data_IF_649834457390
#
_entry.id   IF_649834457390
#
_cell.length_a   1.000
_cell.length_b   1.000
_cell.length_c   1.000
_cell.angle_alpha   90.00
_cell.angle_beta   90.00
_cell.angle_gamma   90.00
#
_symmetry.space_group_name_H-M   'P 1'
#
loop_
_entity.id
_entity.type
_entity.pdbx_description
1 polymer ?
#
# COMPACT_ATOMS: atom_id res chain seq x y z
N UNK A 1 -4.90 23.21 -6.12
CA UNK A 1 -5.52 21.98 -6.08
C UNK A 1 -4.03 20.89 -6.29
N UNK A 2 -3.76 19.96 -6.03
CA UNK A 2 -2.44 19.46 -6.40
C UNK A 2 -2.85 18.89 -7.97
N UNK A 3 -1.87 18.88 -8.82
CA UNK A 3 -1.46 18.64 -9.90
C UNK A 3 -0.17 17.70 -10.12
N UNK A 4 0.10 16.59 -10.17
CA UNK A 4 0.66 15.87 -10.83
C UNK A 4 1.08 15.68 -12.15
N UNK A 5 2.78 15.87 -12.68
CA UNK A 5 3.50 15.46 -14.04
C UNK A 5 4.26 14.25 -14.09
N UNK A 6 4.12 13.13 -14.56
CA UNK A 6 5.27 12.18 -15.25
C UNK A 6 5.81 12.55 -16.55
N UNK A 7 7.55 13.24 -16.33
CA UNK A 7 7.57 13.33 -18.01
C UNK A 7 9.00 12.77 -18.19
N UNK A 8 9.25 11.99 -19.41
CA UNK A 8 10.11 11.01 -19.58
C UNK A 8 10.56 11.16 -20.98
N UNK A 9 12.01 11.23 -21.07
CA UNK A 9 11.86 10.07 -22.54
C UNK A 9 11.43 9.05 -22.94
N UNK A 10 11.19 8.65 -24.68
CA UNK A 10 10.13 7.88 -25.47
C UNK A 10 9.18 7.51 -24.33
N UNK A 11 8.55 6.32 -24.12
CA UNK A 11 7.49 5.69 -23.15
C UNK A 11 7.35 5.16 -21.64
N UNK A 12 8.47 5.74 -21.07
CA UNK A 12 8.72 5.39 -19.49
C UNK A 12 7.56 6.25 -18.96
N UNK A 13 7.05 7.17 -19.18
CA UNK A 13 5.62 8.33 -18.69
C UNK A 13 4.41 7.16 -18.67
N UNK A 14 4.09 6.66 -19.98
CA UNK A 14 3.09 6.17 -20.62
C UNK A 14 3.23 4.51 -19.70
N UNK A 15 4.44 4.21 -19.31
CA UNK A 15 4.39 2.94 -19.01
C UNK A 15 4.52 2.97 -18.16
N UNK A 16 4.79 3.69 -16.62
CA UNK A 16 4.69 4.34 -15.20
C UNK A 16 3.13 4.41 -15.23
N UNK A 17 2.46 5.11 -16.24
CA UNK A 17 1.07 5.36 -15.62
C UNK A 17 -0.43 4.01 -16.05
N UNK A 18 -0.24 2.90 -16.25
CA UNK A 18 -0.31 1.79 -16.30
C UNK A 18 0.04 1.16 -14.65
N UNK A 19 1.11 1.24 -13.89
CA UNK A 19 1.48 0.67 -12.86
C UNK A 19 1.02 1.55 -11.49
N UNK A 20 1.23 2.88 -12.00
CA UNK A 20 0.15 3.71 -11.23
C UNK A 20 -1.19 3.48 -11.00
N UNK A 21 -1.83 3.35 -11.92
CA UNK A 21 -3.50 3.22 -12.08
C UNK A 21 -3.39 2.06 -11.36
N UNK A 22 -3.18 0.76 -11.43
CA UNK A 22 -3.22 -0.34 -11.36
C UNK A 22 -2.72 -0.15 -9.17
N UNK A 23 -1.66 0.81 -8.98
CA UNK A 23 -1.13 0.42 -7.54
C UNK A 23 -2.26 1.69 -6.82
N UNK A 24 -2.78 2.79 -7.44
CA UNK A 24 -2.96 4.00 -6.61
C UNK A 24 -4.34 3.84 -7.16
N UNK A 25 -5.14 3.41 -8.00
CA UNK A 25 -6.50 3.80 -9.02
C UNK A 25 -6.81 4.86 -10.04
N UNK A 26 -7.29 5.18 -10.62
CA UNK A 26 -7.99 5.75 -11.97
C UNK A 26 -7.95 7.21 -11.60
N UNK A 27 -8.16 7.34 -10.00
CA UNK A 27 -9.04 9.23 -9.78
C UNK A 27 -8.23 9.96 -9.22
N UNK A 28 -7.01 9.44 -9.66
CA UNK A 28 -5.88 11.05 -9.59
C UNK A 28 -5.87 11.22 -11.13
N UNK A 29 -5.68 12.94 -11.04
CA UNK A 29 -5.35 13.76 -11.97
C UNK A 29 -3.73 13.92 -12.55
N UNK A 30 -3.44 13.02 -12.98
CA UNK A 30 -1.95 12.56 -13.72
C UNK A 30 -1.90 12.98 -15.26
N UNK A 31 -0.77 14.26 -15.47
CA UNK A 31 -0.76 13.88 -16.70
C UNK A 31 0.37 13.69 -16.87
N UNK A 32 0.79 12.72 -18.08
CA UNK A 32 1.78 11.80 -18.59
C UNK A 32 2.51 12.56 -19.63
N UNK A 33 3.28 12.81 -19.83
CA UNK A 33 4.79 13.24 -20.96
C UNK A 33 5.56 12.25 -21.52
N UNK A 34 5.30 12.25 -23.20
CA UNK A 34 6.61 11.36 -23.76
C UNK A 34 7.21 12.22 -24.92
N UNK A 35 8.51 12.20 -24.33
CA UNK A 35 9.11 13.29 -24.97
C UNK A 35 9.46 12.03 -26.09
N UNK A 36 10.08 12.71 -27.55
CA UNK A 36 10.69 12.35 -28.58
C UNK A 36 10.18 10.67 -29.26
N UNK A 37 8.62 10.93 -28.98
CA UNK A 37 7.57 9.94 -29.44
C UNK A 37 6.89 10.17 -30.72
N UNK A 38 6.88 9.61 -31.75
CA UNK A 38 6.78 10.41 -33.11
C UNK A 38 5.52 10.35 -33.36
N UNK A 39 4.29 9.84 -32.26
CA UNK A 39 3.06 10.03 -32.49
C UNK A 39 2.51 10.99 -31.27
N UNK A 40 3.38 11.78 -30.61
CA UNK A 40 3.14 12.69 -29.68
C UNK A 40 3.29 14.36 -29.75
N UNK A 41 3.26 15.34 -29.45
CA UNK A 41 3.35 16.30 -29.96
C UNK A 41 4.62 16.54 -29.19
N UNK A 42 5.44 18.17 -29.59
CA UNK A 42 6.77 18.00 -28.88
C UNK A 42 6.50 18.46 -27.69
N UNK A 43 7.36 17.83 -26.75
CA UNK A 43 7.53 17.85 -25.11
C UNK A 43 7.55 19.40 -24.76
N UNK A 44 7.86 20.43 -25.28
CA UNK A 44 7.66 22.07 -25.49
C UNK A 44 6.38 22.28 -25.59
N UNK A 45 5.70 22.04 -26.22
CA UNK A 45 3.99 22.29 -26.48
C UNK A 45 3.67 21.65 -25.06
N UNK A 46 3.58 19.87 -24.68
CA UNK A 46 2.97 19.60 -23.98
C UNK A 46 3.27 20.59 -22.88
N UNK A 47 4.55 20.51 -21.99
CA UNK A 47 5.05 21.43 -21.33
C UNK A 47 4.10 22.99 -20.84
N UNK A 48 4.04 23.66 -22.08
CA UNK A 48 4.09 24.67 -22.03
C UNK A 48 2.16 24.91 -21.93
N UNK A 49 1.76 23.68 -22.52
CA UNK A 49 0.17 23.66 -22.56
C UNK A 49 -0.36 23.46 -20.70
N UNK A 50 0.34 22.78 -20.11
CA UNK A 50 0.19 22.36 -18.72
C UNK A 50 0.42 23.40 -17.95
N UNK A 51 1.33 24.75 -18.34
CA UNK A 51 1.71 25.43 -17.14
C UNK A 51 0.92 26.31 -17.53
N UNK A 52 0.43 26.91 -19.11
CA UNK A 52 -0.92 27.78 -19.35
C UNK A 52 -2.26 27.78 -18.43
N UNK A 53 -2.49 26.65 -18.16
CA UNK A 53 -3.76 25.74 -16.80
C UNK A 53 -3.26 25.61 -15.92
N UNK A 54 -2.52 25.58 -15.50
CA UNK A 54 -1.67 25.71 -13.60
C UNK A 54 -1.72 27.25 -13.63
N UNK A 55 -2.86 27.27 -12.12
CA UNK A 55 -3.27 28.62 -11.59
C UNK A 55 -2.26 28.94 -10.26
N UNK A 56 -2.42 29.98 -9.98
CA UNK A 56 -1.63 30.20 -8.59
C UNK A 56 -1.91 29.49 -7.31
N UNK A 57 -2.92 29.21 -7.22
CA UNK A 57 -3.79 28.39 -5.68
C UNK A 57 -3.68 27.09 -6.16
N UNK A 58 -2.76 26.43 -7.58
CA UNK A 58 -2.55 24.92 -7.58
C UNK A 58 -0.90 24.77 -7.21
N UNK A 59 -0.65 23.79 -6.48
CA UNK A 59 0.66 23.12 -6.75
C UNK A 59 0.64 21.95 -7.47
N UNK A 60 1.68 22.14 -8.07
CA UNK A 60 2.71 21.04 -9.38
C UNK A 60 3.57 20.40 -8.81
N UNK A 61 3.39 18.72 -8.61
CA UNK A 61 4.44 18.02 -8.65
C UNK A 61 5.16 16.84 -9.58
N UNK A 62 5.84 17.74 -9.71
CA UNK A 62 6.86 16.88 -11.43
C UNK A 62 8.01 16.26 -11.14
N UNK A 63 7.52 14.93 -11.66
CA UNK A 63 8.54 14.07 -11.84
C UNK A 63 9.24 13.87 -13.34
N UNK A 64 10.77 14.11 -13.45
CA UNK A 64 11.34 13.88 -14.43
C UNK A 64 12.35 12.38 -14.39
N UNK A 65 12.48 11.91 -15.34
CA UNK A 65 13.47 10.63 -15.60
C UNK A 65 14.91 10.26 -15.23
N UNK A 66 15.70 11.97 -15.76
CA UNK A 66 17.32 11.94 -15.97
C UNK A 66 17.46 13.57 -15.61
N UNK A 67 18.22 13.32 -14.41
CA UNK A 67 18.55 14.88 -13.76
C UNK A 67 19.65 15.44 -15.06
N UNK A 68 19.56 16.29 -15.47
CA UNK A 68 20.22 17.20 -16.54
C UNK A 68 19.96 16.83 -17.54
N UNK A 69 18.73 15.88 -17.48
CA UNK A 69 18.46 15.37 -19.37
C UNK A 69 17.39 16.26 -19.73
N UNK A 70 17.50 16.55 -21.30
CA UNK A 70 16.77 17.42 -22.03
C UNK A 70 14.78 17.54 -21.23
N UNK A 71 14.48 16.74 -21.21
CA UNK A 71 13.49 16.51 -20.39
C UNK A 71 13.60 17.85 -19.21
N UNK A 72 14.37 17.41 -18.13
CA UNK A 72 14.29 17.70 -17.04
C UNK A 72 15.15 19.05 -17.29
N UNK A 73 15.85 19.38 -18.15
CA UNK A 73 15.98 20.63 -18.69
C UNK A 73 14.68 21.89 -18.82
N UNK A 74 13.99 21.33 -19.92
CA UNK A 74 13.01 22.29 -20.30
C UNK A 74 12.09 22.11 -19.58
N UNK A 75 11.73 21.67 -18.41
CA UNK A 75 10.64 21.35 -17.25
C UNK A 75 11.50 23.01 -16.64
N UNK A 76 12.43 22.45 -16.04
CA UNK A 76 13.31 23.41 -15.04
C UNK A 76 13.09 24.85 -15.90
N UNK A 77 13.39 25.30 -17.33
CA UNK A 77 13.63 26.51 -17.71
C UNK A 77 11.75 27.14 -17.34
N UNK A 78 10.66 25.96 -17.56
CA UNK A 78 9.12 26.39 -17.75
C UNK A 78 8.88 26.52 -16.13
N UNK A 79 9.30 25.78 -14.88
CA UNK A 79 9.13 26.11 -13.77
C UNK A 79 9.64 27.13 -13.07
N UNK A 80 10.62 28.12 -13.80
CA UNK A 80 11.44 28.91 -13.14
C UNK A 80 10.56 30.06 -12.52
N UNK A 81 10.89 30.80 -11.31
CA UNK A 81 10.43 31.65 -10.32
C UNK A 81 8.38 30.92 -10.22
N UNK A 82 8.57 30.04 -10.65
CA UNK A 82 7.10 29.30 -9.85
C UNK A 82 7.56 28.74 -8.26
N UNK A 83 6.81 29.62 -6.95
CA UNK A 83 7.47 28.88 -5.52
C UNK A 83 6.26 27.62 -5.64
N UNK A 84 5.21 27.64 -6.13
CA UNK A 84 4.18 26.54 -6.15
C UNK A 84 4.71 25.42 -6.77
N UNK A 85 5.91 25.08 -7.94
CA UNK A 85 6.25 23.57 -8.26
C UNK A 85 7.17 23.39 -7.88
N UNK A 86 6.66 22.14 -7.88
CA UNK A 86 8.09 20.92 -7.32
C UNK A 86 8.75 19.99 -7.98
N UNK A 87 9.82 20.25 -8.31
CA UNK A 87 10.59 19.03 -10.05
C UNK A 87 11.47 18.65 -9.15
N UNK A 88 11.02 17.41 -9.24
CA UNK A 88 12.29 15.95 -8.79
C UNK A 88 12.54 15.48 -10.24
N UNK A 89 13.64 14.80 -10.04
CA UNK A 89 14.50 14.57 -11.28
C UNK A 89 15.13 12.93 -10.60
N UNK A 90 15.54 12.28 -11.58
CA UNK A 90 15.57 10.73 -11.30
C UNK A 90 14.52 9.67 -10.26
N UNK A 91 13.17 10.07 -10.31
CA UNK A 91 12.15 8.82 -9.68
C UNK A 91 12.07 8.20 -10.04
N UNK A 92 11.93 7.26 -8.80
CA UNK A 92 11.21 5.79 -9.05
C UNK A 92 9.87 5.71 -8.41
N UNK A 93 9.10 4.33 -8.83
CA UNK A 93 7.92 4.44 -8.34
C UNK A 93 7.61 4.43 -6.73
N UNK A 94 8.37 4.36 -5.62
CA UNK A 94 7.93 4.58 -4.50
C UNK A 94 7.84 5.81 -4.30
N UNK A 95 9.29 6.77 -4.60
CA UNK A 95 8.55 7.95 -4.67
C UNK A 95 7.22 8.82 -5.10
N UNK A 96 6.67 8.41 -6.35
CA UNK A 96 6.05 9.03 -7.03
C UNK A 96 4.89 8.70 -6.13
N UNK A 97 4.63 7.58 -5.30
CA UNK A 97 3.14 6.77 -4.51
C UNK A 97 3.65 7.99 -2.91
N UNK A 98 4.87 8.22 -2.70
CA UNK A 98 5.04 8.77 -1.58
C UNK A 98 4.58 9.67 -1.36
N UNK A 99 4.52 10.92 -2.50
CA UNK A 99 4.67 12.05 -2.91
C UNK A 99 3.06 12.27 -2.88
N UNK A 100 2.32 11.38 -3.71
CA UNK A 100 1.21 11.51 -4.04
C UNK A 100 0.22 11.24 -2.51
N UNK A 101 0.84 10.90 -1.77
CA UNK A 101 -0.27 10.19 -0.71
C UNK A 101 0.56 11.58 0.46
N UNK A 102 1.49 12.13 0.71
CA UNK A 102 2.51 12.52 1.98
C UNK A 102 1.18 13.64 2.28
N UNK A 103 0.97 14.74 1.48
CA UNK A 103 0.00 15.92 2.28
C UNK A 103 -1.18 16.63 1.03
N UNK A 104 -2.02 17.27 1.73
CA UNK A 104 -2.94 17.93 0.89
C UNK A 104 -1.85 19.19 -0.08
N UNK A 105 -1.41 19.61 0.98
CA UNK A 105 -0.12 21.04 0.59
C UNK A 105 1.29 20.41 0.71
N UNK A 106 1.56 20.69 0.06
CA UNK A 106 3.70 21.04 -0.32
C UNK A 106 3.97 21.85 0.37
N UNK A 107 5.35 22.09 0.83
CA UNK A 107 6.33 22.30 1.59
C UNK A 107 7.55 22.47 1.20
N UNK A 108 8.60 23.04 0.32
CA UNK A 108 10.26 22.07 0.04
C UNK A 108 10.61 21.73 0.83
N UNK A 109 10.87 21.68 2.48
CA UNK A 109 11.09 21.13 3.64
C UNK A 109 10.60 19.47 3.37
N UNK A 110 9.42 19.40 3.20
CA UNK A 110 8.03 18.18 3.32
C UNK A 110 8.82 16.97 2.43
N UNK A 111 8.82 17.97 0.75
CA UNK A 111 9.43 16.84 -0.81
C UNK A 111 10.63 16.76 -0.37
N UNK A 112 11.54 17.59 0.20
CA UNK A 112 13.31 17.17 0.38
C UNK A 112 13.24 15.94 1.45
N UNK A 113 12.86 16.21 2.42
CA UNK A 113 12.58 14.49 3.89
C UNK A 113 11.79 13.24 2.65
N UNK A 114 10.63 14.11 2.22
CA UNK A 114 10.44 12.60 1.41
C UNK A 114 11.65 12.08 0.18
N UNK A 115 12.07 12.73 -0.29
CA UNK A 115 13.29 12.53 -1.43
C UNK A 115 14.39 12.22 -0.88
N UNK A 116 14.86 12.46 0.08
CA UNK A 116 15.49 11.55 1.00
C UNK A 116 15.50 10.54 1.47
N UNK A 117 14.47 9.82 2.25
CA UNK A 117 14.01 8.81 2.74
C UNK A 117 13.81 7.90 1.55
N UNK A 118 13.04 8.24 0.25
CA UNK A 118 13.44 6.87 -0.93
C UNK A 118 13.97 7.02 -1.50
N UNK A 119 15.43 7.34 -1.31
CA UNK A 119 16.62 7.16 -1.83
C UNK A 119 17.00 6.14 -1.73
N UNK A 120 16.80 5.33 -0.12
CA UNK A 120 16.98 4.02 0.09
C UNK A 120 16.18 2.85 -0.13
N UNK A 121 14.90 3.43 -0.97
CA UNK A 121 13.86 2.06 -1.36
C UNK A 121 14.54 1.28 -2.19
N UNK A 122 16.18 2.08 -2.75
CA UNK A 122 16.78 1.29 -4.09
C UNK A 122 17.58 0.42 -3.44
N UNK A 123 17.33 -0.87 -3.43
CA UNK A 123 18.28 -1.69 -2.28
C UNK A 123 18.72 -2.88 -3.75
N UNK A 124 20.21 -3.33 -3.34
CA UNK A 124 20.91 -4.18 -3.37
C UNK A 124 20.32 -5.39 -2.77
N UNK A 125 19.27 -6.61 -3.41
CA UNK A 125 18.87 -7.49 -2.42
C UNK A 125 19.81 -8.47 -2.00
N UNK A 126 20.99 -8.78 -2.98
CA UNK A 126 21.42 -9.83 -2.80
C UNK A 126 22.70 -9.00 -1.68
N UNK A 127 22.88 -8.14 -0.84
CA UNK A 127 23.97 -7.62 -0.26
C UNK A 127 22.96 -6.78 0.57
N UNK A 128 22.08 -7.58 1.35
CA UNK A 128 21.64 -7.15 2.46
C UNK A 128 21.60 -8.38 3.48
N UNK A 129 23.08 -7.25 4.50
CA UNK A 129 23.45 -7.65 5.61
C UNK A 129 22.65 -7.49 6.97
N UNK A 130 22.41 -8.32 7.73
CA UNK A 130 21.85 -9.14 8.94
C UNK A 130 22.14 -7.72 10.06
N UNK A 131 22.07 -6.43 9.53
CA UNK A 131 22.26 -5.85 10.83
C UNK A 131 21.05 -4.68 11.20
N UNK A 132 19.47 -5.38 10.93
CA UNK A 132 18.30 -4.75 11.28
C UNK A 132 17.66 -5.88 11.96
N UNK A 133 18.25 -6.94 12.74
CA UNK A 133 17.72 -7.99 13.77
C UNK A 133 17.30 -7.77 14.79
N UNK A 134 18.51 -6.70 15.60
CA UNK A 134 18.12 -6.33 16.84
C UNK A 134 17.05 -5.88 17.69
N UNK A 135 16.29 -5.01 16.98
CA UNK A 135 15.43 -4.29 17.34
C UNK A 135 13.93 -4.40 18.05
N UNK A 136 13.82 -5.96 17.13
CA UNK A 136 12.31 -6.34 17.38
C UNK A 136 11.82 -7.25 18.39
N UNK A 137 12.99 -8.27 18.38
CA UNK A 137 13.53 -9.43 19.20
C UNK A 137 13.07 -9.39 20.61
N UNK A 138 13.75 -8.39 20.98
CA UNK A 138 13.79 -7.60 22.30
C UNK A 138 12.53 -6.80 22.88
N UNK A 139 11.70 -6.94 22.26
CA UNK A 139 10.27 -6.07 22.92
C UNK A 139 9.38 -7.28 22.59
N UNK A 140 9.78 -8.51 22.04
CA UNK A 140 8.30 -9.55 21.99
C UNK A 140 8.91 -10.15 23.46
N UNK A 141 10.14 -10.55 23.90
CA UNK A 141 10.38 -11.72 25.08
C UNK A 141 9.51 -10.89 25.98
N UNK A 142 9.55 -9.65 26.51
CA UNK A 142 9.33 -8.80 27.31
C UNK A 142 7.96 -8.89 27.52
N UNK A 143 6.89 -9.77 26.27
CA UNK A 143 5.34 -9.30 26.54
C UNK A 143 5.05 -10.84 27.55
N UNK A 144 5.89 -11.51 27.82
CA UNK A 144 5.06 -12.65 27.64
C UNK A 144 4.96 -13.10 29.63
N UNK A 145 5.43 -12.11 30.41
CA UNK A 145 5.32 -12.28 31.53
C UNK A 145 4.65 -11.41 32.90
N UNK A 146 3.46 -10.76 32.10
CA UNK A 146 2.37 -10.42 32.92
C UNK A 146 0.98 -11.50 32.49
N UNK A 147 0.68 -11.84 33.35
CA UNK A 147 -0.82 -12.44 33.34
C UNK A 147 -1.73 -11.57 34.26
N UNK A 148 -2.56 -10.85 33.68
CA UNK A 148 -4.03 -10.52 33.83
C UNK A 148 -5.02 -10.28 32.61
N UNK A 149 -5.80 -10.76 32.06
CA UNK A 149 -6.73 -10.19 31.05
C UNK A 149 -7.81 -9.44 31.34
N UNK A 150 -7.86 -8.54 30.99
CA UNK A 150 -8.94 -7.74 31.35
C UNK A 150 -9.58 -8.05 29.78
N UNK A 151 -11.01 -8.33 30.04
CA UNK A 151 -11.89 -8.23 28.82
C UNK A 151 -12.03 -6.80 28.06
N UNK A 152 -11.65 -6.84 27.09
CA UNK A 152 -11.62 -5.85 26.55
C UNK A 152 -13.40 -5.99 25.32
N UNK A 153 -14.17 -5.13 25.74
CA UNK A 153 -15.09 -4.80 25.32
C UNK A 153 -15.84 -3.38 24.70
N UNK A 154 -14.34 -2.94 23.79
CA UNK A 154 -14.85 -2.21 22.59
C UNK A 154 -14.40 -3.00 21.05
N UNK A 155 -14.79 -2.09 20.25
CA UNK A 155 -14.12 -2.55 18.92
C UNK A 155 -12.79 -2.39 18.41
N UNK A 156 -11.77 -3.13 17.82
CA UNK A 156 -10.18 -3.45 17.93
C UNK A 156 -10.52 -1.88 16.68
N UNK A 157 -9.66 -1.39 16.94
CA UNK A 157 -9.14 -0.62 15.48
C UNK A 157 -8.48 -1.46 14.58
N UNK A 158 -8.96 -2.85 14.14
CA UNK A 158 -7.94 -3.22 13.56
C UNK A 158 -8.67 -3.93 11.91
N UNK A 159 -8.10 -3.73 11.20
CA UNK A 159 -8.72 -4.26 9.47
C UNK A 159 -8.26 -5.53 9.27
N UNK A 160 -8.89 -6.81 9.22
CA UNK A 160 -8.39 -7.59 8.68
C UNK A 160 -8.40 -7.73 6.98
N UNK A 161 -7.96 -8.09 6.62
CA UNK A 161 -7.62 -8.13 4.92
C UNK A 161 -7.46 -9.33 4.40
N UNK A 162 -7.91 -10.35 3.41
CA UNK A 162 -7.81 -11.06 2.92
C UNK A 162 -6.79 -10.86 1.28
N UNK A 163 -5.52 -11.39 1.23
CA UNK A 163 -4.88 -11.23 0.22
C UNK A 163 -3.92 -11.99 0.26
N UNK A 164 -4.16 -13.06 -0.87
CA UNK A 164 -3.19 -14.22 -1.40
C UNK A 164 -1.75 -13.76 -1.39
N UNK A 165 -1.07 -12.61 -2.23
CA UNK A 165 0.39 -11.96 -1.85
C UNK A 165 0.70 -11.66 -0.94
N UNK A 166 -0.35 -11.13 0.25
CA UNK A 166 -0.05 -10.89 2.00
C UNK A 166 0.58 -9.28 2.01
N UNK A 167 1.96 -8.97 2.02
CA UNK A 167 2.65 -8.01 1.85
C UNK A 167 3.53 -7.34 0.39
N UNK A 168 2.12 -6.28 -0.16
CA UNK A 168 3.35 -5.71 -1.72
C UNK A 168 2.74 -4.39 -1.70
N UNK A 169 3.53 -4.20 -2.63
CA UNK A 169 3.28 -2.72 -3.04
C UNK A 169 2.01 -2.09 -2.25
N UNK A 170 0.29 -2.12 -2.94
CA UNK A 170 -0.56 -1.62 -2.72
C UNK A 170 -1.05 -1.73 -0.97
N UNK A 171 -0.32 -2.91 -0.58
CA UNK A 171 -0.54 -3.13 1.28
C UNK A 171 0.38 -2.13 1.56
N UNK A 172 1.58 -2.06 1.44
CA UNK A 172 2.76 -1.25 1.66
C UNK A 172 2.48 0.04 1.82
N UNK A 173 1.81 0.77 0.78
CA UNK A 173 2.13 2.28 -0.07
C UNK A 173 0.50 2.59 0.15
N UNK A 174 -0.45 2.00 -0.38
CA UNK A 174 -1.58 2.44 0.21
C UNK A 174 -3.09 2.39 1.51
N UNK A 175 -2.74 0.80 1.49
CA UNK A 175 -3.61 0.58 2.67
C UNK A 175 -3.45 1.45 3.88
N UNK A 176 -1.64 1.47 4.01
CA UNK A 176 -1.03 1.37 5.50
C UNK A 176 -0.99 3.23 5.69
N UNK A 177 -1.23 3.84 4.40
CA UNK A 177 -1.55 5.24 4.65
C UNK A 177 -3.20 5.64 4.55
N UNK A 178 -3.42 5.42 4.29
CA UNK A 178 -5.23 5.57 4.54
C UNK A 178 -5.76 5.22 5.37
N UNK A 179 -5.40 3.88 5.82
CA UNK A 179 -6.19 3.32 7.49
C UNK A 179 -5.13 4.12 8.27
N UNK A 180 -3.49 4.90 8.13
CA UNK A 180 -2.85 5.72 9.28
C UNK A 180 -2.24 4.51 10.44
N UNK A 181 -1.46 3.20 9.90
CA UNK A 181 -1.33 2.06 10.83
C UNK A 181 -0.33 2.80 11.39
N UNK A 182 -0.58 1.59 12.45
CA UNK A 182 0.86 1.65 13.72
C UNK A 182 1.55 0.40 13.08
N UNK A 183 1.20 -0.70 12.83
CA UNK A 183 1.89 -1.69 12.38
C UNK A 183 0.90 -2.72 10.93
N UNK A 184 1.34 -3.79 10.62
CA UNK A 184 1.31 -5.04 9.68
C UNK A 184 1.30 -5.81 10.38
N UNK A 185 0.38 -6.90 10.72
CA UNK A 185 0.35 -8.13 10.92
C UNK A 185 0.32 -9.17 10.00
N UNK A 186 1.34 -10.14 9.95
CA UNK A 186 0.79 -11.22 8.82
C UNK A 186 0.68 -12.59 9.70
N UNK A 187 -0.73 -12.77 9.82
CA UNK A 187 -1.04 -14.07 10.11
C UNK A 187 -1.28 -15.32 9.07
N UNK A 188 -0.29 -16.16 9.03
CA UNK A 188 0.05 -17.14 7.70
C UNK A 188 0.98 -18.30 8.51
N UNK A 189 0.42 -19.33 8.21
CA UNK A 189 1.13 -20.63 8.74
C UNK A 189 2.60 -20.78 8.10
N UNK A 190 2.87 -20.57 7.13
CA UNK A 190 3.34 -21.08 5.98
C UNK A 190 4.69 -19.82 6.56
N UNK A 191 4.10 -18.62 6.27
CA UNK A 191 5.23 -17.79 6.22
C UNK A 191 5.98 -17.38 7.49
N UNK A 192 5.13 -17.83 8.61
CA UNK A 192 5.87 -18.11 9.71
C UNK A 192 6.95 -18.70 10.13
N UNK A 193 6.86 -19.52 9.43
CA UNK A 193 8.35 -20.85 9.32
C UNK A 193 9.20 -20.77 8.35
N UNK A 194 9.15 -19.26 7.76
CA UNK A 194 10.26 -19.76 6.13
C UNK A 194 10.55 -17.75 6.44
N UNK A 195 12.10 -18.02 6.91
CA UNK A 195 12.87 -16.82 7.01
C UNK A 195 13.05 -16.36 6.21
N UNK A 196 13.05 -16.67 4.66
CA UNK A 196 13.21 -16.23 3.42
C UNK A 196 11.91 -15.23 3.07
N UNK A 197 11.22 -16.07 2.99
CA UNK A 197 9.66 -15.35 3.38
C UNK A 197 9.37 -13.93 4.15
N UNK A 198 9.91 -13.98 5.41
CA UNK A 198 9.82 -13.12 6.32
C UNK A 198 10.50 -11.99 5.89
N UNK A 199 11.88 -12.02 5.45
CA UNK A 199 12.72 -11.15 5.07
C UNK A 199 11.78 -10.78 3.97
N UNK A 200 11.49 -11.04 2.60
CA UNK A 200 11.18 -10.63 1.80
C UNK A 200 9.92 -9.49 2.27
N UNK A 201 8.94 -10.05 3.12
CA UNK A 201 7.98 -9.33 3.42
C UNK A 201 7.78 -8.17 3.94
N UNK A 202 8.87 -7.79 5.30
CA UNK A 202 9.31 -7.28 5.90
C UNK A 202 10.27 -6.10 5.38
N UNK A 203 11.29 -6.30 4.08
CA UNK A 203 11.20 -5.25 2.77
C UNK A 203 10.69 -4.86 2.41
N UNK A 204 9.36 -5.30 1.63
CA UNK A 204 8.27 -4.87 1.01
C UNK A 204 7.62 -3.31 1.68
N UNK A 205 7.88 -3.71 3.20
CA UNK A 205 7.07 -2.56 4.03
C UNK A 205 7.98 -0.83 3.93
N UNK A 206 7.33 -0.29 4.24
CA UNK A 206 7.65 1.53 4.49
C UNK A 206 8.29 2.11 5.97
N UNK A 207 9.95 2.24 5.66
CA UNK A 207 10.46 2.68 7.35
C UNK A 207 9.26 3.56 8.10
N UNK A 208 8.96 3.38 9.22
CA UNK A 208 8.27 3.21 10.52
C UNK A 208 7.14 2.93 10.45
N UNK A 209 6.45 1.91 9.70
CA UNK A 209 5.69 0.96 10.04
C UNK A 209 6.48 -0.35 10.32
N UNK A 210 5.74 -1.17 11.68
CA UNK A 210 6.20 -2.01 12.59
C UNK A 210 5.54 -2.93 11.62
N UNK A 211 6.48 -4.19 11.44
CA UNK A 211 5.62 -5.53 11.03
C UNK A 211 5.72 -6.90 11.28
N UNK A 212 4.74 -7.38 12.14
CA UNK A 212 5.39 -8.96 12.82
C UNK A 212 4.39 -10.16 11.96
N UNK A 213 5.16 -11.16 11.66
CA UNK A 213 4.70 -12.00 11.17
C UNK A 213 4.86 -13.87 12.03
N UNK A 214 3.59 -14.15 11.77
CA UNK A 214 3.51 -15.50 13.39
C UNK A 214 2.12 -16.32 12.69
N UNK A 215 2.29 -17.48 12.92
CA UNK A 215 0.74 -18.40 12.79
C UNK A 215 -0.50 -17.44 12.80
N UNK A 216 -1.60 -17.86 12.09
CA UNK A 216 -2.96 -17.27 12.11
C UNK A 216 -3.10 -17.33 14.45
N UNK A 217 -2.74 -18.74 14.85
CA UNK A 217 -3.55 -18.36 16.29
C UNK A 217 -2.32 -17.59 16.73
N UNK A 218 -1.28 -17.35 16.93
CA UNK A 218 -0.40 -16.13 17.45
C UNK A 218 -0.83 -15.03 17.43
N UNK A 219 -0.76 -14.53 16.54
CA UNK A 219 -1.98 -13.40 15.65
C UNK A 219 -3.08 -13.35 16.62
N UNK A 220 -3.64 -14.09 16.60
CA UNK A 220 -4.88 -13.61 17.30
C UNK A 220 -4.75 -13.49 19.24
N UNK A 221 -3.70 -14.69 19.93
CA UNK A 221 -3.66 -14.05 21.07
C UNK A 221 -2.95 -12.78 21.30
N UNK A 222 -1.85 -11.86 19.79
CA UNK A 222 -1.48 -10.67 20.32
C UNK A 222 -2.50 -9.88 19.89
N UNK A 223 -3.59 -10.03 19.16
CA UNK A 223 -4.95 -8.97 19.12
C UNK A 223 -5.18 -8.63 20.84
N UNK A 224 -5.37 -9.90 21.38
CA UNK A 224 -6.14 -10.22 22.69
C UNK A 224 -5.26 -9.23 23.76
N UNK A 225 -3.82 -8.62 23.61
CA UNK A 225 -2.73 -8.17 24.38
C UNK A 225 -3.68 -6.57 24.50
N UNK A 226 -3.85 -5.85 25.62
CA UNK A 226 -4.40 -4.57 26.08
C UNK A 226 -3.39 -3.55 25.52
N UNK A 227 -2.11 -3.72 25.06
CA UNK A 227 -0.89 -3.07 24.55
C UNK A 227 -1.31 -2.60 22.65
N UNK A 228 -2.08 -3.87 22.78
CA UNK A 228 -2.26 -3.73 20.97
C UNK A 228 -3.42 -3.29 20.39
N UNK A 229 -4.23 -3.36 21.31
CA UNK A 229 -5.45 -2.99 21.24
C UNK A 229 -6.04 -1.92 20.94
N UNK A 230 -5.05 -0.53 20.86
CA UNK A 230 -5.36 0.76 21.02
C UNK A 230 -4.52 1.49 19.91
N UNK A 231 -3.79 0.23 18.89
CA UNK A 231 -3.06 0.65 17.70
C UNK A 231 -3.85 0.69 16.68
N UNK A 232 -4.08 1.16 15.59
CA UNK A 232 -4.50 0.92 14.59
C UNK A 232 -3.21 0.07 13.59
N UNK A 233 -4.04 -1.22 13.54
CA UNK A 233 -3.19 -2.53 12.69
C UNK A 233 -3.89 -2.96 11.59
N UNK A 234 -3.43 -3.07 10.71
CA UNK A 234 -3.62 -4.22 9.28
C UNK A 234 -3.59 -5.26 9.34
N UNK A 235 -4.44 -6.67 10.02
CA UNK A 235 -3.65 -7.83 9.89
C UNK A 235 -4.35 -8.56 8.74
N UNK A 236 -2.99 -8.87 7.62
CA UNK A 236 -3.32 -10.22 6.02
C UNK A 236 -3.01 -10.88 6.65
N UNK A 237 -3.93 -12.09 5.94
CA UNK A 237 -3.94 -12.97 5.83
C UNK A 237 -4.56 -13.28 4.39
N UNK A 238 -4.04 -14.84 3.88
CA UNK A 238 -3.72 -15.45 2.50
C UNK A 238 -5.09 -16.04 2.36
N UNK A 239 -6.22 -16.35 3.24
CA UNK A 239 -7.49 -17.30 2.60
C UNK A 239 -8.41 -16.49 3.22
N UNK A 240 -9.46 -16.80 2.86
CA UNK A 240 -10.73 -16.57 3.50
C UNK A 240 -11.33 -17.36 4.99
N UNK A 241 -11.03 -18.89 5.10
CA UNK A 241 -10.79 -19.88 6.17
C UNK A 241 -9.20 -19.16 7.09
N UNK A 242 -8.61 -18.50 6.77
CA UNK A 242 -7.53 -17.76 7.90
C UNK A 242 -8.49 -16.56 8.42
N UNK A 243 -8.91 -15.84 7.94
CA UNK A 243 -9.82 -15.07 8.42
C UNK A 243 -10.87 -15.58 8.66
N UNK A 244 -11.35 -16.43 8.64
CA UNK A 244 -12.82 -17.19 9.53
C UNK A 244 -12.24 -17.65 10.78
N UNK A 245 -11.33 -18.21 10.63
CA UNK A 245 -10.38 -18.89 12.11
C UNK A 245 -9.70 -17.58 12.51
N UNK A 246 -9.28 -16.67 12.32
CA UNK A 246 -8.83 -15.14 13.11
C UNK A 246 -10.12 -14.56 13.72
N UNK A 247 -10.94 -14.86 12.81
CA UNK A 247 -12.70 -13.92 13.27
C UNK A 247 -13.34 -14.53 14.69
N UNK A 248 -12.99 -15.99 14.03
CA UNK A 248 -13.74 -16.89 15.59
C UNK A 248 -13.09 -16.46 16.70
N UNK A 249 -12.09 -16.41 16.85
CA UNK A 249 -11.10 -15.81 18.11
C UNK A 249 -11.09 -14.34 18.84
N UNK A 250 -11.56 -13.80 17.85
CA UNK A 250 -11.30 -12.44 18.21
C UNK A 250 -12.68 -11.68 17.93
N UNK A 251 -12.97 -11.22 18.86
CA UNK A 251 -14.80 -10.45 18.38
C UNK A 251 -14.59 -8.79 18.58
N UNK A 252 -15.14 -8.56 17.45
CA UNK A 252 -15.32 -6.93 17.64
C UNK A 252 -14.02 -6.35 16.85
N UNK A 253 -13.81 -7.18 15.21
CA UNK A 253 -12.47 -6.66 14.62
C UNK A 253 -13.57 -5.45 13.99
N UNK A 254 -12.45 -4.44 13.61
CA UNK A 254 -13.50 -3.01 13.01
C UNK A 254 -13.97 -3.41 11.57
N UNK A 255 -13.40 -3.65 10.95
CA UNK A 255 -13.32 -4.04 9.18
C UNK A 255 -12.55 -5.60 8.54
N UNK A 256 -13.31 -6.12 8.07
CA UNK A 256 -12.76 -7.48 7.70
C UNK A 256 -13.21 -7.12 5.72
N UNK A 257 -11.73 -7.00 4.86
CA UNK A 257 -12.01 -6.88 3.80
C UNK A 257 -11.41 -8.12 2.87
N UNK A 258 -12.05 -8.62 2.00
CA UNK A 258 -12.13 -9.91 1.21
C UNK A 258 -11.27 -8.74 -0.49
N UNK A 259 -9.73 -9.02 -0.38
CA UNK A 259 -9.22 -7.57 -1.34
C UNK A 259 -8.36 -8.43 -2.59
N UNK A 260 -7.82 -9.12 -2.88
CA UNK A 260 -7.42 -9.59 -3.77
C UNK A 260 -6.82 -11.48 -3.25
N UNK A 261 -7.80 -12.61 -3.68
CA UNK A 261 -7.78 -14.45 -3.51
C UNK A 261 -8.30 -15.30 -4.62
N UNK A 262 -7.42 -15.98 -4.71
CA UNK A 262 -7.64 -17.60 -5.84
C UNK A 262 -6.90 -17.15 -6.83
N UNK A 263 -6.78 -16.05 -7.61
CA UNK A 263 -5.56 -16.19 -8.66
C UNK A 263 -4.60 -17.21 -9.04
N UNK A 264 -3.99 -17.49 -7.80
CA UNK A 264 -3.49 -18.68 -7.66
C UNK A 264 -3.50 -20.01 -7.56
N UNK A 265 -4.61 -20.15 -7.33
CA UNK A 265 -5.33 -21.92 -6.91
C UNK A 265 -5.78 -22.06 -8.17
N UNK A 266 -5.65 -23.40 -8.45
CA UNK A 266 -5.84 -24.12 -9.65
C UNK A 266 -7.39 -24.58 -9.13
N UNK A 267 -8.00 -24.71 -10.39
CA UNK A 267 -9.19 -25.51 -9.91
C UNK A 267 -10.65 -25.00 -10.64
N UNK A 268 -11.53 -25.32 -10.10
CA UNK A 268 -13.03 -24.32 -9.75
C UNK A 268 -13.37 -23.27 -9.40
N UNK A 269 -13.78 -22.20 -9.32
CA UNK A 269 -14.24 -21.05 -8.84
C UNK A 269 -15.11 -20.34 -9.16
N UNK A 270 -15.77 -20.00 -8.18
CA UNK A 270 -16.73 -19.09 -8.40
C UNK A 270 -16.15 -17.55 -8.52
N UNK A 271 -17.01 -16.29 -9.66
CA UNK A 271 -15.92 -15.49 -9.50
C UNK A 271 -16.73 -14.51 -9.33
N UNK A 272 -16.70 -13.79 -8.08
CA UNK A 272 -16.95 -12.46 -7.35
C UNK A 272 -16.54 -11.08 -7.64
N UNK A 273 -15.65 -11.17 -8.21
CA UNK A 273 -14.85 -9.96 -8.84
C UNK A 273 -13.68 -10.67 -9.22
N UNK A 274 -13.47 -9.02 -10.30
CA UNK A 274 -11.97 -9.34 -11.11
C UNK A 274 -10.90 -9.63 -9.86
N UNK A 275 -10.88 -9.19 -8.53
CA UNK A 275 -10.09 -9.66 -7.71
C UNK A 275 -10.20 -11.01 -6.94
N UNK A 276 -11.19 -11.20 -6.77
CA UNK A 276 -11.96 -12.17 -5.95
C UNK A 276 -12.23 -13.17 -6.73
N UNK A 277 -11.97 -14.62 -6.44
CA UNK A 277 -12.19 -15.67 -7.16
C UNK A 277 -12.33 -17.00 -6.10
N UNK A 278 -13.05 -17.67 -5.47
CA UNK A 278 -13.44 -18.52 -4.40
C UNK A 278 -13.67 -20.00 -5.28
N UNK A 279 -12.69 -21.15 -4.32
CA UNK A 279 -12.98 -22.45 -4.66
C UNK A 279 -14.69 -22.43 -3.49
N UNK A 280 -15.39 -23.77 -3.80
CA UNK A 280 -16.34 -23.82 -2.89
C UNK A 280 -15.80 -24.30 -1.32
N UNK A 281 -14.57 -24.69 -0.96
CA UNK A 281 -14.39 -24.52 0.27
C UNK A 281 -14.23 -23.14 1.18
N UNK A 282 -14.01 -22.60 0.15
CA UNK A 282 -13.33 -20.64 0.35
C UNK A 282 -14.91 -19.84 0.28
N UNK A 283 -15.93 -20.52 -0.60
CA UNK A 283 -17.29 -19.89 -0.17
C UNK A 283 -18.08 -20.47 1.00
N UNK A 284 -18.01 -21.55 1.59
CA UNK A 284 -18.16 -22.15 2.55
C UNK A 284 -17.59 -21.29 3.83
N UNK A 285 -16.71 -20.95 3.92
CA UNK A 285 -15.73 -20.16 4.95
C UNK A 285 -16.19 -18.93 4.64
N UNK A 286 -16.68 -18.08 3.28
CA UNK A 286 -17.26 -16.72 3.42
C UNK A 286 -18.60 -16.42 4.11
N UNK A 287 -19.46 -17.74 3.60
CA UNK A 287 -20.76 -17.76 4.63
C UNK A 287 -20.64 -17.95 5.88
N UNK A 288 -19.98 -18.37 6.72
CA UNK A 288 -19.33 -18.75 7.89
C UNK A 288 -18.95 -17.45 8.42
N UNK A 289 -17.79 -16.60 7.50
CA UNK A 289 -17.47 -15.14 8.01
C UNK A 289 -18.65 -14.23 8.22
N UNK A 290 -19.06 -14.50 6.90
CA UNK A 290 -20.36 -13.33 6.84
C UNK A 290 -21.22 -13.29 7.86
N UNK A 291 -21.70 -14.72 8.74
CA UNK A 291 -22.37 -15.22 10.05
C UNK A 291 -22.27 -14.26 10.88
N UNK A 292 -20.60 -14.00 11.31
CA UNK A 292 -20.08 -13.69 12.30
C UNK A 292 -20.16 -12.05 12.10
N UNK A 293 -19.34 -11.54 10.99
CA UNK A 293 -19.22 -10.36 10.34
C UNK A 293 -20.15 -9.98 9.32
N UNK A 294 -21.10 -9.57 9.01
CA UNK A 294 -22.33 -9.17 8.38
C UNK A 294 -21.47 -8.32 7.42
N UNK A 295 -21.04 -7.54 7.79
CA UNK A 295 -20.20 -6.00 7.55
C UNK A 295 -19.04 -6.49 6.43
N UNK A 296 -18.73 -7.56 6.57
CA UNK A 296 -17.26 -8.13 5.68
C UNK A 296 -17.60 -7.72 4.43
N UNK A 297 -16.45 -7.32 3.61
CA UNK A 297 -16.62 -6.33 2.19
C UNK A 297 -15.96 -6.52 0.51
N UNK A 298 -15.83 -7.14 0.02
CA UNK A 298 -15.09 -6.90 -1.41
C UNK A 298 -14.67 -5.62 -1.56
N UNK A 299 -13.36 -5.08 -1.53
CA UNK A 299 -12.79 -4.20 -1.92
C UNK A 299 -11.17 -4.18 -2.35
N UNK A 300 -11.04 -3.73 -2.99
CA UNK A 300 -9.23 -4.13 -3.73
C UNK A 300 -8.33 -3.26 -3.38
N UNK A 301 -9.02 -1.45 -3.13
CA UNK A 301 -8.23 -0.08 -2.97
C UNK A 301 -9.22 0.61 -1.98
N UNK A 302 -9.01 1.04 -0.90
CA UNK A 302 -9.65 1.61 -0.47
C UNK A 302 -10.31 3.05 -0.53
N UNK A 303 -9.98 3.62 -1.62
CA UNK A 303 -10.74 4.09 -2.87
C UNK A 303 -11.69 3.75 -3.72
N UNK A 304 -11.85 2.47 -4.25
CA UNK A 304 -12.87 1.63 -4.58
C UNK A 304 -14.49 1.30 -3.57
N UNK A 305 -15.29 1.49 -4.61
CA UNK A 305 -16.29 0.92 -3.75
C UNK A 305 -16.54 -0.62 -3.10
N UNK A 306 -17.07 -0.30 -1.78
CA UNK A 306 -17.13 -1.61 -0.92
C UNK A 306 -18.63 -2.61 -1.61
N UNK A 307 -18.13 -3.65 -1.82
CA UNK A 307 -19.49 -4.53 -2.13
C UNK A 307 -19.65 -5.78 -0.84
N UNK A 308 -20.69 -5.59 -0.12
CA UNK A 308 -20.99 -6.50 0.93
C UNK A 308 -20.67 -7.67 0.54
N UNK A 309 -19.95 -8.96 1.13
CA UNK A 309 -19.44 -10.37 0.86
C UNK A 309 -21.09 -10.63 0.67
N UNK A 310 -22.15 -10.54 1.84
CA UNK A 310 -23.60 -11.16 1.82
C UNK A 310 -24.36 -10.78 0.36
N UNK A 311 -23.93 -10.48 -0.15
CA UNK A 311 -24.15 -10.05 -1.67
C UNK A 311 -23.94 -11.53 -2.70
N UNK A 312 -23.07 -12.15 -1.85
CA UNK A 312 -22.25 -12.90 -3.22
C UNK A 312 -23.11 -14.88 -2.56
N UNK A 313 -24.15 -14.76 -1.16
CA UNK A 313 -23.67 -15.68 -0.69
C UNK A 313 -25.48 -16.23 -0.27
#
# INVERSE_FOLDING_TARGET
MKKIVVASHAKMAEGIQSTLELLVGTGMDITYMSAYVEDHPAIEEQISQFFEQLKDDDQALIFTDLFGGSVNQKMMEAAEGKSNVFLIAGFNLALIIELIYAAEVYTPELVADIVDKTKDTMVYVNKVEDDQQESIEDHVEKLSDEKETPVFTGTLPTTVRVDERLIHGQIAMVWSRELKLNGILVANDEASKNETQQMALKMAVPSGIKVLIRSVDDVAEILKDPRVQKKRLLVLVRTVKDALRLAEKIPHIEYINIGNVGKSIEGEKEVLSQFVMLTQTEMEALKDLVAIYPEAALQNLPSDKKVLASEFI
#
